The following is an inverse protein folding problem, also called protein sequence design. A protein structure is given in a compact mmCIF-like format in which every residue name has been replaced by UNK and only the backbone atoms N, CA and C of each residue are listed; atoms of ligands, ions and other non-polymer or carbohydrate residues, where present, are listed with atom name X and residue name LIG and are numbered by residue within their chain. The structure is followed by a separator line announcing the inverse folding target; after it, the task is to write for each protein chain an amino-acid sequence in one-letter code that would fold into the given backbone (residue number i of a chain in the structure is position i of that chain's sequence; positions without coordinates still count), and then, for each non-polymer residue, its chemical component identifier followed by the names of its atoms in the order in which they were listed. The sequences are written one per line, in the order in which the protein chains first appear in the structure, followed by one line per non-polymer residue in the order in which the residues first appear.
data_IF_379731241176
#
_entry.id   IF_379731241176
#
_cell.length_a   1.000
_cell.length_b   1.000
_cell.length_c   1.000
_cell.angle_alpha   90.00
_cell.angle_beta   90.00
_cell.angle_gamma   90.00
#
_symmetry.space_group_name_H-M   'P 1'
#
loop_
_entity.id
_entity.type
_entity.pdbx_description
1 polymer ?
#
# COMPACT_ATOMS: atom_id res chain seq x y z
N UNK A 1 -24.35 12.27 -15.62
CA UNK A 1 -23.60 10.90 -16.47
C UNK A 1 -22.46 10.83 -15.04
N UNK A 2 -22.17 11.40 -14.73
CA UNK A 2 -21.00 11.46 -14.07
C UNK A 2 -20.73 9.88 -13.18
N UNK A 3 -21.93 9.72 -12.70
CA UNK A 3 -21.55 9.01 -10.80
C UNK A 3 -21.66 7.24 -11.71
N UNK A 4 -22.34 7.10 -12.92
CA UNK A 4 -21.77 5.55 -13.48
C UNK A 4 -20.43 5.42 -13.50
N UNK A 5 -19.30 6.40 -13.65
CA UNK A 5 -18.56 6.10 -14.61
C UNK A 5 -17.49 5.97 -13.12
N UNK A 6 -17.83 6.96 -12.03
CA UNK A 6 -16.94 6.39 -11.00
C UNK A 6 -17.77 5.10 -10.49
N UNK A 7 -18.62 4.93 -10.50
CA UNK A 7 -18.92 3.35 -9.75
C UNK A 7 -18.69 2.22 -10.85
N UNK A 8 -18.78 2.18 -12.09
CA UNK A 8 -18.16 1.69 -12.52
C UNK A 8 -16.76 0.92 -12.88
N UNK A 9 -15.59 2.37 -12.51
CA UNK A 9 -14.49 2.02 -12.12
C UNK A 9 -14.31 1.62 -10.65
N UNK A 10 -15.18 1.76 -9.58
CA UNK A 10 -15.11 0.90 -8.30
C UNK A 10 -15.30 0.24 -8.46
N UNK A 11 -16.43 -1.06 -9.53
CA UNK A 11 -16.47 -1.95 -9.46
C UNK A 11 -15.38 -3.05 -10.25
N UNK A 12 -14.76 -2.21 -11.33
CA UNK A 12 -14.02 -2.53 -12.55
C UNK A 12 -12.14 -2.63 -11.16
N UNK A 13 -12.00 -1.91 -9.97
CA UNK A 13 -11.17 -1.88 -9.58
C UNK A 13 -11.36 -3.35 -8.66
N UNK A 14 -12.46 -3.32 -7.95
CA UNK A 14 -13.05 -4.75 -7.13
C UNK A 14 -12.67 -5.52 -7.53
N UNK A 15 -13.02 -6.04 -9.05
CA UNK A 15 -12.82 -7.08 -9.51
C UNK A 15 -11.90 -7.22 -9.83
N UNK A 16 -10.96 -6.36 -10.20
CA UNK A 16 -9.47 -6.52 -10.39
C UNK A 16 -8.78 -6.87 -9.03
N UNK A 17 -9.30 -6.56 -7.60
CA UNK A 17 -8.46 -6.49 -6.23
C UNK A 17 -8.70 -8.28 -6.43
N UNK A 18 -9.92 -8.83 -6.38
CA UNK A 18 -10.26 -10.13 -6.24
C UNK A 18 -9.41 -11.35 -7.42
N UNK A 19 -9.44 -10.89 -8.50
CA UNK A 19 -8.36 -11.59 -9.57
C UNK A 19 -7.31 -11.74 -8.96
N UNK A 20 -6.82 -10.33 -8.66
CA UNK A 20 -5.24 -10.18 -7.83
C UNK A 20 -5.58 -11.44 -6.95
N UNK A 21 -6.07 -11.09 -5.75
CA UNK A 21 -5.88 -12.36 -4.47
C UNK A 21 -6.01 -13.76 -5.09
N UNK A 22 -7.09 -14.08 -6.49
CA UNK A 22 -7.14 -15.28 -6.70
C UNK A 22 -6.13 -16.02 -7.37
N UNK A 23 -5.25 -15.04 -7.99
CA UNK A 23 -4.29 -15.43 -8.72
C UNK A 23 -2.91 -15.81 -8.04
N UNK A 24 -2.53 -15.36 -7.31
CA UNK A 24 -1.80 -15.59 -5.94
C UNK A 24 -1.70 -16.83 -5.49
N UNK A 25 -2.60 -17.84 -5.06
CA UNK A 25 -2.74 -19.47 -4.98
C UNK A 25 -2.69 -20.26 -6.06
N UNK A 26 -3.25 -19.18 -7.00
CA UNK A 26 -2.60 -20.08 -9.06
C UNK A 26 -1.32 -20.00 -8.94
N UNK A 27 -1.05 -18.77 -9.00
CA UNK A 27 0.80 -18.65 -9.27
C UNK A 27 1.25 -19.45 -8.43
N UNK A 28 1.17 -19.50 -7.20
CA UNK A 28 1.99 -20.23 -5.88
C UNK A 28 2.00 -21.67 -6.22
N UNK A 29 0.78 -22.39 -6.67
CA UNK A 29 0.54 -23.85 -6.99
C UNK A 29 1.35 -24.08 -8.20
N UNK A 30 0.89 -23.80 -9.34
CA UNK A 30 1.32 -23.64 -10.41
C UNK A 30 2.72 -24.23 -10.34
N UNK A 31 3.15 -23.99 -9.95
CA UNK A 31 4.88 -25.12 -9.88
C UNK A 31 4.76 -26.34 -10.14
N UNK A 32 3.39 -26.67 -8.76
CA UNK A 32 3.37 -28.21 -8.43
C UNK A 32 2.22 -28.68 -9.25
N UNK A 33 1.52 -27.86 -10.13
CA UNK A 33 0.44 -28.65 -11.25
C UNK A 33 1.47 -28.40 -12.36
N UNK A 34 1.75 -28.08 -12.77
CA UNK A 34 2.68 -27.86 -14.33
C UNK A 34 4.16 -28.56 -13.66
N UNK A 35 4.75 -29.81 -13.90
CA UNK A 35 5.61 -30.20 -13.62
C UNK A 35 7.29 -29.73 -14.47
N UNK A 36 7.53 -28.37 -14.01
CA UNK A 36 8.30 -28.02 -14.77
C UNK A 36 8.99 -26.59 -13.72
N UNK A 37 10.00 -27.58 -13.21
CA UNK A 37 11.83 -26.67 -13.27
C UNK A 37 12.28 -27.00 -11.57
N UNK A 38 13.06 -27.91 -11.79
CA UNK A 38 14.37 -28.80 -10.74
C UNK A 38 14.92 -27.86 -9.59
N UNK A 39 14.21 -27.10 -8.97
CA UNK A 39 14.48 -26.60 -7.47
C UNK A 39 13.28 -25.76 -6.61
N UNK A 40 12.62 -26.78 -5.39
CA UNK A 40 11.91 -26.91 -4.86
C UNK A 40 11.83 -25.49 -3.97
N UNK A 41 11.28 -24.88 -3.58
CA UNK A 41 11.04 -23.42 -2.99
C UNK A 41 11.97 -23.66 -1.66
N UNK A 42 12.96 -23.29 -2.21
CA UNK A 42 14.14 -22.81 -0.52
C UNK A 42 13.71 -21.92 0.64
N UNK A 43 12.54 -22.04 0.51
CA UNK A 43 11.81 -21.09 1.37
C UNK A 43 10.89 -21.59 2.55
N UNK A 44 11.05 -22.53 3.38
CA UNK A 44 10.11 -23.49 3.86
C UNK A 44 10.14 -22.69 5.54
N UNK A 45 9.00 -22.40 5.70
CA UNK A 45 8.70 -21.55 6.82
C UNK A 45 9.04 -22.01 8.37
N UNK A 46 9.18 -23.53 8.12
CA UNK A 46 9.12 -24.36 9.45
C UNK A 46 10.70 -24.77 9.75
N UNK A 47 11.48 -24.62 8.94
CA UNK A 47 13.03 -24.96 8.60
C UNK A 47 13.87 -24.18 8.88
N UNK A 48 15.34 -24.27 9.11
CA UNK A 48 16.72 -23.39 9.09
C UNK A 48 16.62 -23.20 7.46
N UNK A 49 16.71 -21.51 7.23
CA UNK A 49 16.92 -21.15 5.91
C UNK A 49 18.57 -22.13 4.89
N UNK A 50 17.82 -22.57 4.03
CA UNK A 50 18.76 -23.38 3.56
C UNK A 50 19.99 -21.91 2.69
N UNK A 51 20.12 -20.93 2.78
CA UNK A 51 20.82 -19.95 2.45
C UNK A 51 21.73 -19.50 3.08
N UNK A 52 23.04 -19.61 3.05
CA UNK A 52 24.10 -18.44 3.65
C UNK A 52 22.95 -17.01 4.29
N UNK A 53 23.78 -16.15 4.82
CA UNK A 53 23.36 -15.32 5.53
C UNK A 53 23.67 -13.98 4.91
N UNK A 54 24.54 -14.10 4.07
CA UNK A 54 24.91 -12.51 2.85
C UNK A 54 23.76 -12.47 1.97
N UNK A 55 22.68 -14.11 1.73
CA UNK A 55 21.69 -14.03 0.48
C UNK A 55 20.61 -13.41 1.16
N UNK A 56 19.99 -14.06 2.09
CA UNK A 56 18.89 -13.99 2.72
C UNK A 56 18.90 -12.06 3.34
N UNK A 57 19.80 -11.91 4.09
CA UNK A 57 19.94 -10.47 4.90
C UNK A 57 19.15 -9.39 3.74
N UNK A 58 20.28 -9.02 2.61
CA UNK A 58 19.90 -8.39 1.78
C UNK A 58 18.51 -8.50 1.19
N UNK A 59 18.10 -9.35 0.93
CA UNK A 59 16.30 -9.50 0.44
C UNK A 59 15.55 -9.42 1.79
N UNK A 60 15.92 -9.32 3.39
CA UNK A 60 14.72 -9.37 4.01
C UNK A 60 14.85 -7.86 4.33
N UNK A 61 16.06 -6.99 3.93
CA UNK A 61 16.03 -5.96 3.84
C UNK A 61 15.28 -4.62 2.67
N UNK A 62 15.86 -5.29 1.98
CA UNK A 62 15.12 -4.87 0.76
C UNK A 62 13.87 -5.48 0.83
N UNK A 63 12.82 -6.48 1.30
CA UNK A 63 11.31 -6.56 1.05
C UNK A 63 10.51 -5.78 2.78
N UNK A 64 11.38 -5.95 3.08
CA UNK A 64 11.00 -4.41 4.44
C UNK A 64 10.95 -3.00 4.15
N UNK A 65 12.07 -2.97 3.78
CA UNK A 65 12.06 -1.32 3.05
C UNK A 65 11.19 -1.41 2.19
N UNK A 66 10.78 -2.38 0.77
CA UNK A 66 9.99 -1.67 -0.13
C UNK A 66 8.62 -1.99 0.99
N UNK A 67 8.18 -2.73 1.84
CA UNK A 67 6.79 -2.83 2.64
C UNK A 67 6.31 -1.70 3.57
N UNK A 68 8.17 -1.31 4.35
CA UNK A 68 8.02 0.62 4.43
C UNK A 68 7.11 1.35 3.50
N UNK A 69 7.79 1.44 2.59
CA UNK A 69 7.85 2.74 1.75
C UNK A 69 6.30 2.48 0.65
N UNK A 70 5.82 1.22 0.56
CA UNK A 70 4.36 0.79 0.18
C UNK A 70 3.45 1.17 1.34
N UNK A 71 3.78 1.33 2.63
CA UNK A 71 2.75 1.52 4.15
C UNK A 71 3.12 3.64 3.68
N UNK A 72 4.29 3.91 3.78
CA UNK A 72 3.94 5.34 3.76
C UNK A 72 3.06 5.97 2.58
N UNK A 73 3.44 4.99 1.19
CA UNK A 73 2.78 5.41 0.01
C UNK A 73 1.15 5.05 -0.08
N UNK A 74 1.00 4.24 0.80
CA UNK A 74 -0.60 3.88 1.01
C UNK A 74 -1.03 4.77 1.98
N UNK A 75 -0.42 5.14 3.65
CA UNK A 75 -1.08 6.15 4.26
C UNK A 75 -1.24 8.01 3.66
N UNK A 76 0.26 7.78 3.19
CA UNK A 76 -0.17 9.48 2.34
C UNK A 76 -1.03 9.66 1.03
N UNK A 77 -1.75 8.39 0.66
CA UNK A 77 -2.95 8.63 -0.47
C UNK A 77 -4.63 7.76 0.21
N UNK A 78 -4.49 7.71 1.21
CA UNK A 78 -5.90 7.30 2.08
C UNK A 78 -5.80 8.75 2.94
N UNK A 79 -4.83 9.47 3.20
CA UNK A 79 -4.91 11.11 4.15
C UNK A 79 -5.61 12.11 2.73
N UNK A 80 -5.01 11.75 1.29
CA UNK A 80 -5.63 12.35 -0.01
C UNK A 80 -6.88 12.43 -0.14
N UNK A 81 -6.94 10.98 0.12
CA UNK A 81 -8.51 10.62 -0.19
C UNK A 81 -9.88 10.82 1.07
N UNK A 82 -9.20 11.04 1.61
CA UNK A 82 -9.75 11.57 3.22
C UNK A 82 -10.10 13.22 2.94
N UNK A 83 -9.61 13.54 2.44
CA UNK A 83 -9.21 15.11 2.35
C UNK A 83 -10.16 15.80 1.15
N UNK A 84 -10.28 14.62 0.33
CA UNK A 84 -10.98 15.02 -0.89
C UNK A 84 -12.18 14.38 -0.68
N UNK A 85 -12.68 13.69 0.55
CA UNK A 85 -13.67 13.32 0.12
C UNK A 85 -15.04 14.59 1.75
N UNK A 86 -14.08 14.78 2.07
CA UNK A 86 -14.22 16.08 3.54
C UNK A 86 -13.33 17.45 2.95
N UNK A 87 -13.43 17.82 1.91
CA UNK A 87 -13.16 18.81 1.31
C UNK A 87 -14.45 20.18 1.54
N UNK A 88 -15.47 19.21 1.66
CA UNK A 88 -16.79 20.47 1.87
C UNK A 88 -17.19 20.61 3.14
N UNK A 89 -16.38 20.21 4.40
CA UNK A 89 -16.41 19.75 5.65
C UNK A 89 -15.62 20.92 6.08
N UNK A 90 -16.09 21.91 7.38
CA UNK A 90 -15.66 23.13 7.45
C UNK A 90 -14.42 22.66 8.73
N UNK A 91 -14.61 21.37 8.95
CA UNK A 91 -13.13 21.04 9.83
C UNK A 91 -12.11 20.87 8.70
N UNK A 92 -12.07 20.63 8.04
CA UNK A 92 -11.08 19.98 6.92
C UNK A 92 -10.59 21.13 6.33
N UNK A 93 -10.95 22.39 5.74
CA UNK A 93 -10.63 23.50 5.95
C UNK A 93 -10.23 24.84 6.88
N UNK A 94 -10.81 24.26 8.28
CA UNK A 94 -9.68 24.98 9.25
C UNK A 94 -8.68 24.30 9.48
N UNK A 95 -8.39 23.20 9.38
CA UNK A 95 -7.16 22.34 9.17
C UNK A 95 -6.24 22.77 8.25
N UNK A 96 -6.56 22.59 6.95
CA UNK A 96 -5.74 23.18 6.05
C UNK A 96 -5.08 24.71 6.00
N UNK A 97 -6.05 25.69 6.17
CA UNK A 97 -5.71 27.08 6.99
C UNK A 97 -4.46 27.07 7.98
N UNK A 98 -5.10 26.32 8.65
CA UNK A 98 -4.15 25.90 10.21
C UNK A 98 -2.81 25.38 10.06
N UNK A 99 -2.89 24.29 8.66
CA UNK A 99 -1.57 23.69 7.75
C UNK A 99 -0.70 25.07 6.90
N UNK A 100 -1.35 25.93 6.00
CA UNK A 100 -1.03 26.93 5.88
C UNK A 100 -0.70 27.90 6.24
N UNK A 101 -0.40 28.24 7.78
CA UNK A 101 0.11 29.56 8.61
C UNK A 101 -0.23 30.20 9.24
N UNK A 102 -1.62 30.22 9.52
CA UNK A 102 -2.21 30.99 10.59
C UNK A 102 -1.44 30.28 11.94
N UNK A 103 -0.78 29.62 12.45
CA UNK A 103 0.01 29.36 13.63
C UNK A 103 0.93 30.52 13.15
N UNK A 104 1.68 30.92 12.49
CA UNK A 104 2.76 31.76 12.11
C UNK A 104 2.12 33.30 12.61
N UNK A 105 1.01 33.64 12.45
CA UNK A 105 0.13 34.98 12.88
C UNK A 105 0.13 34.90 13.83
N UNK A 106 -0.08 34.54 14.95
CA UNK A 106 -0.09 34.16 16.60
C UNK A 106 0.86 33.80 17.43
N UNK A 107 1.99 34.09 17.01
CA UNK A 107 3.16 33.85 18.03
C UNK A 107 3.55 35.64 17.86
N UNK A 108 3.48 36.23 16.74
CA UNK A 108 4.05 37.66 16.43
C UNK A 108 3.18 38.70 17.35
N UNK A 109 1.87 38.29 18.01
CA UNK A 109 0.93 39.61 18.64
C UNK A 109 1.54 39.05 19.64
N UNK A 110 2.21 38.48 20.40
CA UNK A 110 2.16 37.91 21.84
C UNK A 110 3.80 38.71 22.32
N UNK A 111 3.91 39.44 21.11
CA UNK A 111 5.39 40.72 22.35
C UNK A 111 5.00 42.18 21.73
#
# INVERSE_FOLDING_TARGET
KEISNRDSAAKACAVLAVVGVVNIPIIKYSVEWWNTLHQGSTFSLTEKPAMPAEMWLPLLFTTLGFYCLFGVLLMMRMRLEVLRREARTQWAKAEILRSLGHTAAQSENML
#
